data_IF_434711454871
#
_entry.id   IF_434711454871
#
_cell.length_a   1.000
_cell.length_b   1.000
_cell.length_c   1.000
_cell.angle_alpha   90.00
_cell.angle_beta   90.00
_cell.angle_gamma   90.00
#
_symmetry.space_group_name_H-M   'P 1'
#
loop_
_entity.id
_entity.type
_entity.pdbx_description
1 polymer ?
#
# COMPACT_ATOMS: atom_id res chain seq x y z
N UNK A 1 8.11 -0.84 14.70
CA UNK A 1 7.96 -2.62 13.80
C UNK A 1 9.23 -1.81 13.61
N UNK A 2 10.61 -2.23 13.57
CA UNK A 2 11.74 -2.25 12.56
C UNK A 2 11.86 -3.78 12.67
N UNK A 3 12.35 -4.22 11.41
CA UNK A 3 12.73 -5.19 11.06
C UNK A 3 13.93 -4.58 9.88
N UNK A 4 15.00 -5.47 10.11
CA UNK A 4 16.22 -5.09 9.16
C UNK A 4 16.82 -3.80 9.26
N UNK A 5 16.99 -2.42 10.16
CA UNK A 5 17.68 -1.59 9.56
C UNK A 5 17.00 -0.15 8.97
N UNK A 6 15.41 -0.88 8.31
CA UNK A 6 14.14 -0.19 7.51
C UNK A 6 12.99 0.11 8.26
N UNK A 7 12.91 2.01 8.46
CA UNK A 7 11.32 1.76 8.99
C UNK A 7 10.84 2.34 7.88
N UNK A 8 9.68 1.74 8.54
CA UNK A 8 8.07 1.48 7.46
C UNK A 8 7.80 3.54 7.31
N UNK A 9 7.76 4.13 6.16
CA UNK A 9 7.56 5.57 5.94
C UNK A 9 6.44 5.29 5.03
N UNK A 10 5.05 5.44 5.87
CA UNK A 10 3.53 5.13 5.38
C UNK A 10 3.34 6.61 5.60
N UNK A 11 3.17 7.05 3.33
CA UNK A 11 3.04 8.40 2.92
C UNK A 11 1.74 8.68 2.58
N UNK A 12 0.78 7.74 2.53
CA UNK A 12 -0.66 8.06 2.94
C UNK A 12 -1.39 6.08 2.89
N UNK A 13 -1.95 6.41 3.96
CA UNK A 13 -2.92 5.31 4.35
C UNK A 13 -4.24 4.89 3.62
N UNK A 14 -4.64 6.27 3.29
CA UNK A 14 -6.05 6.34 2.59
C UNK A 14 -6.11 6.28 1.20
N UNK A 15 -6.52 5.39 0.57
CA UNK A 15 -6.69 4.74 -0.28
C UNK A 15 -8.76 5.22 -0.95
N UNK A 16 -9.25 5.72 -1.81
CA UNK A 16 -10.87 5.79 -2.24
C UNK A 16 -10.72 4.82 -3.65
N UNK A 17 -11.32 3.56 -3.10
CA UNK A 17 -12.33 2.74 -3.91
C UNK A 17 -13.52 3.34 -4.32
N UNK A 18 -14.01 2.68 -5.44
CA UNK A 18 -15.56 2.42 -5.79
C UNK A 18 -15.67 1.02 -5.26
N UNK A 19 -16.76 0.64 -4.26
CA UNK A 19 -16.79 -1.01 -3.94
C UNK A 19 -18.59 -0.47 -4.12
N UNK A 20 -19.24 -1.98 -4.59
CA UNK A 20 -20.46 -2.53 -4.12
C UNK A 20 -20.81 -2.71 -2.98
N UNK A 21 -22.25 -2.41 -2.50
CA UNK A 21 -22.34 -2.36 -0.89
C UNK A 21 -22.01 -3.80 -0.42
N UNK A 22 -22.21 -4.59 -1.79
CA UNK A 22 -22.37 -6.50 -0.88
C UNK A 22 -20.55 -6.51 -0.70
N UNK A 23 -19.49 -5.71 -1.04
CA UNK A 23 -17.92 -6.56 -0.79
C UNK A 23 -17.08 -5.44 -0.29
N UNK A 24 -17.48 -4.82 1.09
CA UNK A 24 -16.77 -4.14 1.87
C UNK A 24 -15.52 -4.72 2.21
N UNK A 25 -14.56 -4.34 1.94
CA UNK A 25 -13.52 -5.63 2.90
C UNK A 25 -13.42 -4.45 4.03
N UNK A 26 -13.05 -5.02 5.45
CA UNK A 26 -13.07 -4.72 6.72
C UNK A 26 -10.87 -3.92 6.69
N UNK A 27 -10.31 -4.59 5.91
CA UNK A 27 -8.82 -4.18 5.49
C UNK A 27 -8.44 -4.94 4.62
N UNK A 28 -7.45 -3.86 4.07
CA UNK A 28 -6.22 -4.61 2.63
C UNK A 28 -5.20 -4.99 3.12
N UNK A 29 -4.84 -6.47 3.19
CA UNK A 29 -3.75 -6.61 2.97
C UNK A 29 -2.56 -6.21 2.20
N UNK A 30 -1.21 -6.21 2.30
CA UNK A 30 -0.50 -5.65 1.71
C UNK A 30 1.05 -5.71 1.90
N UNK A 31 1.65 -6.59 0.94
CA UNK A 31 2.60 -7.82 0.74
C UNK A 31 3.82 -6.53 0.51
N UNK A 32 4.76 -6.27 2.00
CA UNK A 32 5.79 -5.87 2.03
C UNK A 32 7.00 -6.63 2.01
N UNK A 33 7.17 -8.07 1.97
CA UNK A 33 8.00 -8.74 2.09
C UNK A 33 9.18 -8.85 0.98
N UNK A 34 8.31 -8.28 -0.29
CA UNK A 34 9.15 -8.10 -1.52
C UNK A 34 9.72 -6.91 -1.81
N UNK A 35 9.27 -5.82 -1.04
CA UNK A 35 9.63 -4.48 -1.18
C UNK A 35 11.00 -4.24 -0.68
N UNK A 36 11.97 -3.68 -1.21
CA UNK A 36 13.39 -3.27 -0.86
C UNK A 36 13.47 -2.21 -0.57
N UNK A 37 14.37 -1.55 0.16
CA UNK A 37 14.74 -0.69 0.55
C UNK A 37 15.05 0.90 -0.66
N UNK A 38 14.06 1.52 -0.70
CA UNK A 38 13.87 2.77 -1.44
C UNK A 38 13.24 2.29 -2.69
N UNK A 39 12.58 1.44 -2.17
CA UNK A 39 11.55 1.00 -2.95
C UNK A 39 10.42 1.69 -2.66
N UNK A 40 9.14 1.98 -3.61
CA UNK A 40 7.70 2.12 -3.29
C UNK A 40 6.55 1.82 -3.75
N UNK A 41 5.81 1.43 -2.82
CA UNK A 41 4.61 0.98 -3.15
C UNK A 41 3.36 1.38 -3.75
N UNK A 42 2.94 1.67 -4.60
CA UNK A 42 1.99 2.32 -5.66
C UNK A 42 0.60 1.64 -5.07
N UNK A 43 -0.97 2.67 -5.53
CA UNK A 43 -1.68 1.85 -5.36
C UNK A 43 -2.52 0.73 -6.24
N UNK A 44 -1.76 1.12 -7.54
CA UNK A 44 -2.16 0.07 -8.58
C UNK A 44 -1.45 -1.36 -8.21
N UNK A 45 -0.72 -1.62 -7.53
CA UNK A 45 -0.10 -2.53 -7.25
C UNK A 45 -0.37 -3.18 -5.90
N UNK A 46 -1.77 -2.55 -5.40
CA UNK A 46 -2.23 -3.32 -4.08
C UNK A 46 -3.03 -4.82 -4.78
N UNK A 47 -3.13 -6.02 -4.28
CA UNK A 47 -3.92 -6.64 -4.85
C UNK A 47 -5.21 -6.58 -4.09
N UNK A 48 -6.32 -6.21 -4.83
CA UNK A 48 -7.56 -6.03 -3.82
C UNK A 48 -8.05 -6.66 -4.91
N UNK A 49 -10.09 -7.16 -4.45
CA UNK A 49 -10.92 -7.85 -4.79
C UNK A 49 -11.20 -7.01 -6.62
N UNK A 50 -11.74 -7.92 -7.47
CA UNK A 50 -11.56 -7.32 -8.61
C UNK A 50 -13.15 -6.45 -9.12
N UNK A 51 -13.75 -6.65 -7.74
CA UNK A 51 -15.03 -5.61 -7.54
C UNK A 51 -14.54 -3.99 -7.01
N UNK A 52 -13.56 -3.94 -6.50
CA UNK A 52 -13.15 -2.67 -6.42
C UNK A 52 -12.74 -1.82 -7.02
N UNK A 53 -13.01 -0.73 -7.66
CA UNK A 53 -12.50 0.08 -8.68
C UNK A 53 -11.51 0.81 -7.86
N UNK A 54 -10.54 1.40 -8.54
CA UNK A 54 -9.61 2.35 -7.75
C UNK A 54 -10.43 3.89 -8.11
N UNK A 55 -10.59 4.88 -7.51
CA UNK A 55 -11.43 5.88 -8.48
C UNK A 55 -9.82 7.07 -8.49
N UNK A 56 -8.70 6.49 -7.62
CA UNK A 56 -7.51 7.82 -7.91
C UNK A 56 -6.78 7.13 -8.90
N UNK A 57 -5.63 7.53 -9.77
CA UNK A 57 -4.61 7.10 -10.24
C UNK A 57 -3.69 6.20 -9.47
N UNK A 58 -3.57 5.00 -10.23
CA UNK A 58 -2.80 3.66 -10.18
C UNK A 58 -1.52 4.33 -9.71
N UNK A 59 -0.70 5.11 -9.70
CA UNK A 59 0.67 5.79 -9.80
C UNK A 59 0.99 6.32 -8.60
N UNK A 60 0.00 6.47 -7.35
CA UNK A 60 0.38 7.43 -6.42
C UNK A 60 0.70 6.82 -5.21
N UNK A 61 2.06 6.38 -4.74
CA UNK A 61 2.76 6.00 -3.80
C UNK A 61 1.69 5.93 -2.52
N UNK A 62 1.74 4.68 -1.80
CA UNK A 62 1.03 4.64 -0.65
C UNK A 62 1.96 4.70 0.55
N UNK A 63 3.18 3.36 0.07
CA UNK A 63 4.19 3.04 1.46
C UNK A 63 5.78 3.35 0.84
N UNK A 64 6.28 3.66 1.52
CA UNK A 64 8.01 3.92 1.14
C UNK A 64 8.71 3.36 2.18
N UNK A 65 9.93 2.11 1.74
CA UNK A 65 10.47 1.65 2.77
C UNK A 65 11.95 2.61 2.82
N UNK A 66 12.02 3.15 4.02
CA UNK A 66 13.46 4.13 3.69
C UNK A 66 14.36 3.62 4.71
N UNK A 67 15.21 3.30 4.27
CA UNK A 67 17.18 3.38 5.62
C UNK A 67 16.73 3.99 6.84
N UNK A 68 16.95 3.28 7.57
CA UNK A 68 16.99 4.08 8.68
C UNK A 68 18.83 3.94 9.16
N UNK A 69 19.43 5.10 8.23
CA UNK A 69 20.60 5.35 8.73
C UNK A 69 20.56 5.70 10.17
N UNK A 70 21.29 5.03 11.22
CA UNK A 70 21.73 5.18 12.36
C UNK A 70 23.59 5.17 12.18
#
# INVERSE_FOLDING_TARGET
MIWNGASLNKIKRTVKFLCPAEIIPPYIEVDLSLLDVGQKLVAGDLKFHPALKLIRPKDKPIVKIAPTCQ
#
